data_IF_131385334113
#
_entry.id   IF_131385334113
#
_cell.length_a   1.000
_cell.length_b   1.000
_cell.length_c   1.000
_cell.angle_alpha   90.00
_cell.angle_beta   90.00
_cell.angle_gamma   90.00
#
_symmetry.space_group_name_H-M   'P 1'
#
loop_
_entity.id
_entity.type
_entity.pdbx_description
1 polymer ?
#
# COMPACT_ATOMS: atom_id res chain seq x y z
N UNK A 1 -54.58 -86.49 -2.12
CA UNK A 1 -53.74 -86.02 -3.30
C UNK A 1 -52.47 -85.51 -3.11
N UNK A 2 -51.48 -86.77 -2.45
CA UNK A 2 -50.18 -87.04 -3.27
C UNK A 2 -49.69 -85.77 -3.84
N UNK A 3 -48.51 -84.82 -3.23
CA UNK A 3 -47.30 -85.95 -3.38
C UNK A 3 -46.19 -84.72 -3.75
N UNK A 4 -45.02 -84.17 -3.03
CA UNK A 4 -44.22 -84.79 -2.96
C UNK A 4 -42.79 -84.20 -3.98
N UNK A 5 -41.84 -83.62 -3.96
CA UNK A 5 -40.53 -83.25 -3.99
C UNK A 5 -39.89 -82.72 -4.81
N UNK A 6 -38.89 -81.78 -3.66
CA UNK A 6 -37.61 -81.88 -3.77
C UNK A 6 -36.96 -81.55 -5.65
N UNK A 7 -35.84 -80.21 -5.61
CA UNK A 7 -34.87 -80.52 -4.72
C UNK A 7 -34.19 -79.68 -5.98
N UNK A 8 -33.31 -78.45 -5.63
CA UNK A 8 -31.25 -78.67 -5.64
C UNK A 8 -31.35 -77.54 -5.94
N UNK A 9 -29.96 -76.59 -4.79
CA UNK A 9 -29.22 -75.91 -4.83
C UNK A 9 -28.57 -75.16 -6.13
N UNK A 10 -28.50 -74.04 -6.51
CA UNK A 10 -26.93 -73.62 -6.48
C UNK A 10 -27.03 -72.06 -6.26
N UNK A 11 -26.32 -71.98 -5.21
CA UNK A 11 -25.67 -70.21 -4.79
C UNK A 11 -24.88 -69.42 -5.74
N UNK A 12 -25.17 -68.18 -6.02
CA UNK A 12 -24.08 -67.69 -6.64
C UNK A 12 -24.67 -66.02 -6.32
N UNK A 13 -24.22 -65.65 -5.22
CA UNK A 13 -23.37 -64.30 -4.60
C UNK A 13 -23.74 -63.32 -5.36
N UNK A 14 -24.84 -62.54 -5.34
CA UNK A 14 -24.78 -61.29 -5.50
C UNK A 14 -23.92 -59.95 -5.23
N UNK A 15 -22.45 -60.29 -5.25
CA UNK A 15 -21.49 -59.23 -4.97
C UNK A 15 -21.82 -57.94 -5.25
N UNK A 16 -21.99 -56.87 -3.83
CA UNK A 16 -22.06 -55.82 -3.91
C UNK A 16 -20.75 -55.00 -4.26
N UNK A 17 -21.44 -54.74 -5.63
CA UNK A 17 -19.61 -53.75 -6.07
C UNK A 17 -20.26 -52.39 -5.86
N UNK A 18 -19.07 -52.02 -5.11
CA UNK A 18 -18.91 -50.63 -4.30
C UNK A 18 -19.11 -49.47 -5.14
N UNK A 19 -19.88 -48.61 -4.69
CA UNK A 19 -20.39 -47.29 -5.15
C UNK A 19 -18.93 -46.44 -5.67
N UNK A 20 -18.11 -46.99 -5.30
CA UNK A 20 -16.04 -46.35 -5.36
C UNK A 20 -15.98 -45.77 -6.50
N UNK A 21 -16.15 -46.89 -7.60
CA UNK A 21 -16.00 -46.94 -8.70
C UNK A 21 -16.32 -45.72 -9.78
N UNK A 22 -17.28 -44.84 -9.57
CA UNK A 22 -17.83 -43.92 -10.56
C UNK A 22 -17.41 -42.46 -9.88
N UNK A 23 -16.73 -42.39 -8.29
CA UNK A 23 -16.33 -40.86 -8.12
C UNK A 23 -14.89 -40.59 -8.24
N UNK A 24 -14.28 -41.81 -8.92
CA UNK A 24 -12.90 -41.89 -9.26
C UNK A 24 -12.48 -40.95 -10.85
N UNK A 25 -12.97 -41.03 -11.60
CA UNK A 25 -13.24 -40.31 -12.98
C UNK A 25 -13.95 -38.88 -12.53
N UNK A 26 -14.98 -38.45 -11.95
CA UNK A 26 -15.68 -37.30 -11.79
C UNK A 26 -14.31 -36.40 -11.28
N UNK A 27 -13.43 -37.00 -10.04
CA UNK A 27 -12.38 -36.24 -9.10
C UNK A 27 -11.35 -35.87 -10.03
N UNK A 28 -11.01 -36.59 -10.83
CA UNK A 28 -9.98 -36.18 -11.81
C UNK A 28 -10.49 -35.69 -12.79
N UNK A 29 -11.55 -35.76 -13.41
CA UNK A 29 -11.93 -34.27 -14.48
C UNK A 29 -12.54 -32.77 -13.52
N UNK A 30 -12.44 -32.97 -12.19
CA UNK A 30 -13.06 -31.86 -11.68
C UNK A 30 -11.73 -31.18 -11.44
N UNK A 31 -10.92 -32.23 -11.20
CA UNK A 31 -9.01 -32.03 -11.19
C UNK A 31 -8.19 -31.40 -12.42
N UNK A 32 -8.33 -31.77 -13.57
CA UNK A 32 -8.08 -31.39 -14.56
C UNK A 32 -8.73 -30.10 -15.03
N UNK A 33 -10.44 -30.06 -14.47
CA UNK A 33 -10.58 -28.76 -14.85
C UNK A 33 -9.82 -27.77 -14.16
N UNK A 34 -9.81 -27.90 -12.81
CA UNK A 34 -9.59 -27.02 -12.01
C UNK A 34 -7.72 -26.47 -12.24
N UNK A 35 -7.04 -27.64 -13.03
CA UNK A 35 -5.56 -27.52 -13.75
C UNK A 35 -5.56 -26.45 -15.09
N UNK A 36 -6.71 -26.60 -15.49
CA UNK A 36 -7.13 -25.91 -16.82
C UNK A 36 -7.52 -24.56 -16.50
N UNK A 37 -8.09 -24.32 -15.39
CA UNK A 37 -8.69 -22.90 -15.11
C UNK A 37 -7.56 -22.23 -14.69
N UNK A 38 -6.24 -22.70 -14.04
CA UNK A 38 -5.28 -22.11 -13.90
C UNK A 38 -4.11 -22.56 -14.22
N UNK A 39 -3.93 -21.81 -15.92
CA UNK A 39 -2.86 -22.44 -16.35
C UNK A 39 -1.70 -21.62 -16.04
N UNK A 40 -0.40 -22.54 -15.47
CA UNK A 40 0.73 -22.25 -15.17
C UNK A 40 1.69 -21.91 -16.11
N UNK A 41 1.09 -21.69 -17.47
CA UNK A 41 2.46 -21.74 -18.48
C UNK A 41 2.41 -19.96 -19.01
N UNK A 42 3.70 -19.52 -19.00
CA UNK A 42 3.78 -18.18 -19.82
C UNK A 42 3.17 -18.40 -21.05
N UNK A 43 1.80 -17.56 -21.50
CA UNK A 43 1.36 -17.07 -23.02
C UNK A 43 1.96 -16.55 -24.13
N UNK A 44 2.42 -17.13 -24.77
CA UNK A 44 2.51 -16.13 -26.23
C UNK A 44 1.40 -15.20 -25.94
N UNK A 45 1.98 -13.58 -26.07
CA UNK A 45 1.83 -12.32 -26.42
C UNK A 45 0.59 -12.32 -27.29
N UNK A 46 -0.54 -12.23 -27.44
CA UNK A 46 -0.94 -12.51 -28.73
C UNK A 46 -2.46 -11.14 -28.78
N UNK A 47 -1.84 -10.09 -27.91
CA UNK A 47 -2.18 -8.97 -27.83
C UNK A 47 -1.94 -7.54 -28.55
N UNK A 48 -2.72 -6.95 -29.19
CA UNK A 48 -2.12 -5.27 -30.38
C UNK A 48 -0.43 -5.21 -29.67
N UNK A 49 0.31 -5.13 -30.65
CA UNK A 49 1.51 -4.97 -30.67
C UNK A 49 1.49 -3.40 -30.19
N UNK A 50 1.64 -3.36 -28.57
CA UNK A 50 1.81 -2.08 -28.39
C UNK A 50 3.17 -1.79 -27.82
N UNK A 51 4.03 -0.44 -27.07
CA UNK A 51 4.62 -0.06 -26.87
C UNK A 51 5.09 -0.35 -24.91
N UNK A 52 6.43 -0.62 -24.40
CA UNK A 52 6.60 -0.91 -23.49
C UNK A 52 6.54 0.28 -22.91
N UNK A 53 5.79 0.81 -21.68
CA UNK A 53 5.83 2.30 -20.99
C UNK A 53 7.03 2.91 -21.13
N UNK A 54 8.57 1.88 -20.70
CA UNK A 54 9.24 2.51 -20.94
C UNK A 54 9.86 3.32 -22.05
N UNK A 55 9.51 2.46 -23.21
CA UNK A 55 10.09 2.96 -24.92
C UNK A 55 8.93 4.06 -24.75
N UNK A 56 8.10 3.84 -24.39
CA UNK A 56 6.73 4.89 -24.92
C UNK A 56 7.25 6.47 -23.90
N UNK A 57 7.30 6.16 -22.40
CA UNK A 57 8.18 7.84 -22.14
C UNK A 57 9.63 7.81 -22.57
N UNK A 58 10.31 7.48 -23.28
CA UNK A 58 11.20 8.17 -24.20
C UNK A 58 11.08 8.95 -24.89
N UNK A 59 9.68 8.92 -25.48
CA UNK A 59 9.38 10.13 -26.71
C UNK A 59 9.02 11.49 -26.06
N UNK A 60 10.10 11.96 -25.99
CA UNK A 60 9.89 13.70 -25.57
C UNK A 60 8.48 14.72 -25.95
N UNK A 61 8.74 13.96 -27.37
CA UNK A 61 7.54 14.98 -27.89
C UNK A 61 6.18 14.28 -27.65
N UNK A 62 6.05 13.29 -27.19
CA UNK A 62 4.72 12.87 -26.15
C UNK A 62 4.54 13.20 -24.42
N UNK A 63 6.38 12.65 -24.30
CA UNK A 63 6.15 13.10 -22.82
C UNK A 63 6.93 13.37 -22.46
N UNK A 64 6.88 14.53 -21.38
CA UNK A 64 7.93 15.43 -20.36
C UNK A 64 7.92 15.00 -19.19
N UNK A 65 9.00 14.62 -18.64
CA UNK A 65 9.43 14.06 -17.10
C UNK A 65 9.07 15.50 -16.34
N UNK A 66 8.87 15.34 -15.63
CA UNK A 66 8.73 16.63 -14.61
C UNK A 66 9.55 16.16 -12.98
N UNK A 67 9.35 14.92 -13.00
CA UNK A 67 10.19 14.49 -11.19
C UNK A 67 10.41 12.65 -11.59
N UNK A 68 11.67 12.80 -11.23
CA UNK A 68 11.81 11.34 -11.13
C UNK A 68 11.77 10.66 -10.01
N UNK A 69 11.33 9.62 -9.47
CA UNK A 69 11.43 8.56 -8.30
C UNK A 69 12.70 8.64 -7.55
N UNK A 70 14.04 8.69 -8.59
CA UNK A 70 14.90 8.06 -7.85
C UNK A 70 15.38 8.79 -5.99
N UNK A 71 15.90 8.01 -5.46
CA UNK A 71 16.14 8.58 -3.75
C UNK A 71 15.15 8.88 -3.35
N UNK A 72 13.61 9.07 -3.71
CA UNK A 72 12.30 9.49 -3.28
C UNK A 72 11.99 8.17 -2.17
N UNK A 73 11.62 8.58 -0.83
CA UNK A 73 10.66 7.41 -0.17
C UNK A 73 9.57 7.97 -0.89
N UNK A 74 8.79 8.92 -1.13
CA UNK A 74 7.64 9.22 -1.68
C UNK A 74 7.57 10.40 -2.77
N UNK A 75 6.37 10.57 -3.29
CA UNK A 75 5.81 11.48 -3.79
C UNK A 75 4.78 11.30 -3.99
N UNK A 76 4.33 12.41 -3.46
CA UNK A 76 2.62 13.21 -2.99
C UNK A 76 2.57 14.71 -4.07
N UNK A 77 1.03 14.41 -4.05
CA UNK A 77 1.02 15.13 -4.95
C UNK A 77 -0.66 16.20 -3.75
N UNK A 78 -0.28 17.38 -4.07
CA UNK A 78 -0.87 18.53 -3.25
C UNK A 78 -2.28 19.13 -3.70
N UNK A 79 -3.20 19.08 -2.72
CA UNK A 79 -4.85 19.69 -3.45
C UNK A 79 -4.47 20.95 -3.90
N UNK A 80 -3.51 21.80 -3.64
CA UNK A 80 -2.82 23.01 -4.89
C UNK A 80 -1.92 22.46 -5.67
N UNK A 81 -2.02 21.44 -6.74
CA UNK A 81 -1.41 21.19 -7.93
C UNK A 81 0.19 21.20 -7.67
N UNK A 82 0.95 20.84 -6.54
CA UNK A 82 1.75 21.46 -6.17
C UNK A 82 2.75 20.05 -6.21
N UNK A 83 3.55 19.29 -5.67
CA UNK A 83 4.71 17.72 -5.62
C UNK A 83 5.23 18.02 -4.17
N UNK A 84 5.28 17.35 -3.57
CA UNK A 84 5.90 16.88 -2.47
C UNK A 84 7.00 15.80 -2.90
N UNK A 85 8.32 16.00 -2.56
CA UNK A 85 9.09 15.57 -2.88
C UNK A 85 9.83 14.63 -1.17
N UNK A 86 9.79 13.55 -1.16
CA UNK A 86 10.12 13.14 0.40
C UNK A 86 11.32 12.12 0.35
N UNK A 87 12.57 12.61 0.09
CA UNK A 87 13.23 11.78 -0.18
C UNK A 87 13.52 9.95 0.61
N UNK A 88 14.32 9.36 0.27
CA UNK A 88 14.55 7.82 1.41
C UNK A 88 15.69 7.76 1.85
N UNK A 89 16.40 9.23 2.05
CA UNK A 89 17.04 8.78 3.28
C UNK A 89 17.03 10.67 4.11
N UNK A 90 17.43 10.18 5.62
CA UNK A 90 17.39 11.92 6.53
C UNK A 90 18.22 13.06 6.05
N UNK A 91 19.54 12.64 5.04
CA UNK A 91 20.47 13.44 4.96
C UNK A 91 20.04 14.21 3.76
N UNK A 92 18.83 13.72 3.26
CA UNK A 92 18.51 14.59 1.75
C UNK A 92 17.31 15.60 2.34
N UNK A 93 17.04 16.76 1.85
CA UNK A 93 15.86 17.61 1.95
C UNK A 93 14.86 16.87 1.41
N UNK A 94 13.52 17.37 1.78
CA UNK A 94 12.54 16.99 1.43
C UNK A 94 12.49 18.50 0.45
N UNK A 95 11.10 18.42 -0.51
CA UNK A 95 11.16 19.06 -1.45
C UNK A 95 9.75 19.56 -1.66
N UNK A 96 9.04 21.18 -1.87
CA UNK A 96 8.12 20.81 -2.51
C UNK A 96 8.09 22.16 -3.78
N UNK A 97 7.63 21.31 -5.14
CA UNK A 97 7.77 21.92 -6.15
C UNK A 97 6.83 22.11 -6.60
N UNK A 98 6.72 23.11 -7.67
CA UNK A 98 5.25 23.43 -9.22
C UNK A 98 5.28 22.11 -9.81
N UNK A 99 4.39 22.29 -10.78
CA UNK A 99 4.46 21.87 -11.87
C UNK A 99 5.66 22.06 -12.92
N UNK A 100 6.12 23.00 -12.65
CA UNK A 100 6.79 24.01 -13.84
C UNK A 100 8.02 23.05 -12.92
N UNK A 101 8.40 22.87 -11.84
CA UNK A 101 9.86 22.17 -11.13
C UNK A 101 10.68 23.06 -10.68
N UNK A 102 9.60 24.48 -10.32
CA UNK A 102 10.38 25.57 -9.32
C UNK A 102 10.09 24.96 -8.40
N UNK A 103 11.41 24.95 -7.46
CA UNK A 103 11.20 25.04 -6.10
C UNK A 103 10.25 25.61 -5.49
N UNK A 104 9.55 25.64 -3.99
CA UNK A 104 9.00 26.60 -2.91
C UNK A 104 9.81 26.59 -1.91
N UNK A 105 9.80 25.22 -1.19
CA UNK A 105 10.55 24.49 -0.14
C UNK A 105 11.65 23.65 -0.68
N UNK A 106 12.98 23.64 0.60
CA UNK A 106 14.10 22.72 0.60
C UNK A 106 14.08 22.87 1.87
N UNK A 107 13.72 21.91 2.68
CA UNK A 107 14.33 21.49 4.01
C UNK A 107 14.69 20.30 4.49
N UNK A 108 15.81 20.28 5.34
CA UNK A 108 16.36 19.27 6.50
C UNK A 108 14.92 18.45 7.07
N UNK A 109 14.22 17.21 7.48
CA UNK A 109 13.81 16.82 8.64
C UNK A 109 14.24 15.45 9.40
N UNK A 110 14.30 15.33 10.86
CA UNK A 110 14.47 14.65 11.56
C UNK A 110 13.85 13.36 11.16
N UNK A 111 13.48 12.58 10.99
CA UNK A 111 13.03 11.19 10.68
C UNK A 111 12.77 11.06 11.80
N UNK A 112 13.25 10.99 13.13
CA UNK A 112 12.71 10.70 14.05
C UNK A 112 11.70 11.64 14.75
N UNK A 113 11.27 12.97 14.05
CA UNK A 113 9.87 13.80 14.41
C UNK A 113 9.11 13.47 13.42
N UNK A 114 8.00 13.38 14.06
CA UNK A 114 6.77 13.87 13.22
C UNK A 114 6.98 14.88 11.86
N UNK A 115 6.38 14.07 10.70
CA UNK A 115 6.28 14.87 9.61
C UNK A 115 4.81 14.79 9.25
N UNK A 116 4.22 16.02 8.93
CA UNK A 116 2.59 16.19 8.98
C UNK A 116 2.25 17.51 7.76
N UNK A 117 1.60 17.13 6.92
CA UNK A 117 0.75 18.22 5.86
C UNK A 117 -0.75 18.27 6.46
N UNK A 118 -1.11 18.94 7.28
CA UNK A 118 -2.57 19.28 7.57
C UNK A 118 -3.77 19.27 6.24
N UNK A 119 -4.90 19.56 6.93
CA UNK A 119 -6.07 19.70 5.58
C UNK A 119 -5.95 20.87 4.90
N UNK A 120 -5.18 22.09 5.75
CA UNK A 120 -5.06 23.74 4.80
C UNK A 120 -3.72 23.69 4.73
N UNK A 121 -3.20 22.59 4.40
CA UNK A 121 -1.79 22.78 3.82
C UNK A 121 -0.50 23.07 4.48
N UNK A 122 -0.71 23.30 5.84
CA UNK A 122 0.40 23.70 6.58
C UNK A 122 0.91 22.51 7.19
N UNK A 123 2.45 22.65 6.96
CA UNK A 123 3.73 21.96 7.48
C UNK A 123 3.78 22.20 8.30
N UNK A 124 4.28 20.87 9.29
CA UNK A 124 4.56 20.27 10.73
C UNK A 124 5.94 19.33 10.63
N UNK A 125 6.77 19.98 10.84
CA UNK A 125 8.19 18.71 11.19
C UNK A 125 9.47 19.43 12.30
N UNK A 126 9.92 19.18 12.70
CA UNK A 126 11.35 19.50 13.57
C UNK A 126 10.38 20.80 14.67
N UNK A 127 9.55 20.26 15.13
CA UNK A 127 8.79 21.08 16.41
C UNK A 127 8.41 22.73 15.59
N UNK A 128 8.44 22.32 14.17
CA UNK A 128 8.10 23.76 13.45
C UNK A 128 6.60 23.84 13.13
N UNK A 129 5.92 24.80 12.70
CA UNK A 129 4.91 25.10 11.55
C UNK A 129 5.29 25.92 10.94
N UNK A 130 5.15 25.50 9.62
CA UNK A 130 5.27 26.17 8.64
C UNK A 130 3.73 27.03 7.74
N UNK A 131 3.60 27.74 7.48
CA UNK A 131 2.04 28.55 7.37
C UNK A 131 2.34 28.03 5.48
N UNK A 132 1.05 27.65 5.23
CA UNK A 132 0.57 27.15 3.70
C UNK A 132 0.09 28.91 3.37
N UNK A 133 0.16 29.68 1.85
CA UNK A 133 0.70 28.55 1.02
C UNK A 133 2.25 28.73 0.53
N UNK A 134 3.13 29.35 1.07
CA UNK A 134 4.43 29.95 0.59
C UNK A 134 5.15 29.42 1.54
N UNK A 135 4.89 28.89 2.89
CA UNK A 135 6.34 28.44 3.70
C UNK A 135 7.03 29.51 4.13
N UNK A 136 6.33 30.89 4.05
CA UNK A 136 7.75 31.76 4.86
C UNK A 136 7.70 32.16 6.37
N UNK A 137 6.03 31.84 6.38
CA UNK A 137 5.91 32.22 7.96
C UNK A 137 6.07 30.87 8.71
N UNK A 138 7.07 30.78 9.85
CA UNK A 138 7.31 29.50 10.28
C UNK A 138 7.55 29.87 11.71
N UNK A 139 7.13 28.83 12.72
CA UNK A 139 7.59 29.43 13.97
C UNK A 139 7.77 27.95 14.88
N UNK A 140 7.52 28.00 16.07
CA UNK A 140 7.90 26.98 16.86
C UNK A 140 6.14 26.15 17.41
N UNK A 141 6.26 25.24 17.64
CA UNK A 141 4.95 24.18 17.37
C UNK A 141 5.24 23.33 18.30
N UNK A 142 4.20 23.03 19.37
CA UNK A 142 4.32 21.86 20.33
C UNK A 142 3.76 20.86 19.54
N UNK A 143 4.86 19.44 19.57
CA UNK A 143 4.85 17.94 19.20
C UNK A 143 4.50 17.22 20.36
N UNK A 144 3.46 16.45 20.56
CA UNK A 144 3.58 15.32 21.24
C UNK A 144 3.23 14.01 20.98
N UNK A 145 4.82 12.97 20.99
CA UNK A 145 4.69 11.36 20.64
C UNK A 145 4.65 10.99 21.51
N UNK A 146 3.31 10.12 21.89
CA UNK A 146 3.10 9.71 23.05
C UNK A 146 4.29 7.83 23.23
N UNK A 147 4.49 7.70 21.96
CA UNK A 147 5.18 6.52 22.07
C UNK A 147 6.94 6.92 22.78
N UNK A 148 7.44 7.74 22.40
CA UNK A 148 8.69 8.56 23.18
C UNK A 148 8.40 8.44 24.47
N UNK A 149 7.25 9.19 25.20
CA UNK A 149 7.06 9.35 26.52
C UNK A 149 6.96 7.74 26.91
N UNK A 150 6.54 6.85 26.61
CA UNK A 150 5.81 5.61 27.29
C UNK A 150 7.18 4.67 27.28
N UNK A 151 8.24 4.57 26.15
CA UNK A 151 9.64 3.99 25.75
C UNK A 151 10.64 4.57 26.88
N UNK A 152 10.81 5.96 27.21
CA UNK A 152 11.49 6.58 27.65
C UNK A 152 10.50 5.96 29.59
N UNK A 153 9.79 6.19 30.02
CA UNK A 153 8.71 5.25 30.93
C UNK A 153 9.33 4.16 30.87
N UNK A 154 8.79 3.18 30.03
CA UNK A 154 9.55 1.45 30.59
C UNK A 154 11.09 1.40 30.35
N UNK A 155 12.44 1.98 30.03
CA UNK A 155 13.49 2.15 30.21
C UNK A 155 13.79 2.75 31.61
N UNK A 156 13.21 3.62 32.12
CA UNK A 156 13.33 3.94 33.61
C UNK A 156 12.94 2.82 34.52
N UNK A 157 11.97 2.24 34.12
CA UNK A 157 11.53 1.40 34.95
C UNK A 157 12.11 0.10 34.91
N UNK A 158 12.97 -0.16 33.58
CA UNK A 158 14.09 -1.29 33.85
C UNK A 158 13.43 -2.41 33.98
N UNK A 159 14.64 -3.44 34.74
CA UNK A 159 14.32 -4.80 34.97
C UNK A 159 14.30 -4.74 36.57
N UNK A 160 14.08 -3.97 37.18
CA UNK A 160 13.98 -3.59 38.95
C UNK A 160 12.31 -3.99 38.58
N UNK A 161 11.30 -4.41 37.99
CA UNK A 161 10.12 -5.04 38.74
C UNK A 161 9.33 -5.73 37.38
N UNK A 162 9.09 -7.15 38.19
CA UNK A 162 8.53 -7.90 37.44
C UNK A 162 7.66 -7.60 36.37
N UNK A 163 7.16 -8.10 35.09
CA UNK A 163 6.53 -7.79 34.00
C UNK A 163 5.45 -7.40 34.34
N UNK A 164 4.45 -8.13 35.42
CA UNK A 164 3.12 -7.57 35.13
C UNK A 164 3.19 -6.21 36.15
N UNK A 165 3.83 -5.98 37.03
CA UNK A 165 3.76 -4.71 37.69
C UNK A 165 4.46 -3.54 36.50
N UNK A 166 5.61 -3.99 35.87
CA UNK A 166 5.49 -2.94 34.71
C UNK A 166 4.86 -2.69 33.94
N UNK A 167 4.04 -3.71 33.44
CA UNK A 167 2.93 -3.21 32.52
C UNK A 167 2.00 -2.15 33.54
N UNK A 168 1.30 -2.94 34.54
CA UNK A 168 0.52 -1.99 35.27
C UNK A 168 0.92 -0.54 35.40
N UNK A 169 2.37 -0.27 35.94
CA UNK A 169 2.70 1.29 35.94
C UNK A 169 2.47 2.20 34.40
N UNK A 170 2.80 1.32 33.55
CA UNK A 170 2.99 2.01 32.19
C UNK A 170 1.70 2.34 31.83
N UNK A 171 0.63 1.45 32.10
CA UNK A 171 -0.13 1.60 31.40
C UNK A 171 -1.58 3.05 32.42
N UNK A 172 -1.43 2.88 33.99
CA UNK A 172 -1.38 4.40 34.50
C UNK A 172 -1.00 5.46 33.87
N UNK A 173 0.57 5.23 33.81
CA UNK A 173 1.22 6.48 33.38
C UNK A 173 0.41 6.40 32.12
N UNK A 174 -0.06 5.82 31.10
CA UNK A 174 0.04 6.08 29.59
C UNK A 174 -1.69 6.99 29.96
N UNK A 175 -2.63 6.58 30.83
CA UNK A 175 -3.86 7.09 31.19
C UNK A 175 -3.30 8.53 31.67
N UNK A 176 -2.43 8.84 32.44
CA UNK A 176 -2.20 10.34 32.80
C UNK A 176 -1.83 10.71 31.95
N UNK A 177 -0.72 10.09 31.07
CA UNK A 177 -0.45 11.30 29.58
C UNK A 177 -1.08 11.49 28.79
N UNK A 178 -2.36 10.79 28.77
CA UNK A 178 -3.67 10.83 27.34
C UNK A 178 -4.82 11.53 27.98
N UNK A 179 -4.63 11.86 29.32
CA UNK A 179 -5.96 12.85 29.91
C UNK A 179 -5.92 14.15 29.69
N UNK A 180 -5.03 14.70 29.77
CA UNK A 180 -4.38 16.12 29.36
C UNK A 180 -5.20 16.40 27.76
N UNK A 181 -5.16 15.77 26.87
CA UNK A 181 -5.37 15.48 25.46
C UNK A 181 -6.34 15.08 25.46
N UNK A 182 -7.77 14.79 26.23
CA UNK A 182 -8.92 13.83 26.16
C UNK A 182 -8.98 12.91 25.09
N UNK A 183 -7.92 12.25 25.74
CA UNK A 183 -7.73 10.53 24.94
C UNK A 183 -7.94 9.64 25.83
N UNK A 184 -8.20 8.39 25.74
CA UNK A 184 -7.76 7.11 25.95
C UNK A 184 -7.03 6.32 26.03
N UNK A 185 -6.63 5.25 26.80
CA UNK A 185 -6.10 4.44 26.61
C UNK A 185 -6.35 3.27 25.52
N UNK A 186 -6.08 2.51 24.86
CA UNK A 186 -6.08 1.71 23.66
C UNK A 186 -6.92 0.18 24.48
N UNK A 187 -8.01 -0.18 24.50
CA UNK A 187 -8.81 -1.43 24.20
C UNK A 187 -8.07 -2.60 23.97
N UNK A 188 -6.85 -3.29 24.19
CA UNK A 188 -6.84 -4.80 23.22
C UNK A 188 -6.15 -4.22 22.64
N UNK A 189 -4.49 -4.04 22.40
CA UNK A 189 -3.47 -3.96 21.70
C UNK A 189 -3.11 -5.08 20.51
N UNK A 190 -4.08 -6.23 20.56
CA UNK A 190 -4.13 -7.76 19.52
C UNK A 190 -4.55 -7.41 18.50
N UNK A 191 -5.70 -7.03 18.27
CA UNK A 191 -6.71 -7.22 16.82
C UNK A 191 -6.83 -5.62 16.21
N UNK A 192 -6.85 -4.41 17.24
CA UNK A 192 -7.55 -3.46 16.47
C UNK A 192 -6.77 -2.39 16.47
N UNK A 193 -5.41 -2.13 16.31
CA UNK A 193 -4.29 -1.04 16.32
C UNK A 193 -5.23 0.02 15.41
N UNK A 194 -5.60 0.13 14.45
CA UNK A 194 -6.27 1.19 13.98
C UNK A 194 -7.23 2.33 14.60
N UNK A 195 -8.26 1.78 15.59
CA UNK A 195 -9.26 2.45 16.36
C UNK A 195 -8.61 3.48 16.88
N UNK A 196 -7.03 3.49 17.10
CA UNK A 196 -6.13 4.28 18.48
C UNK A 196 -4.92 4.99 18.31
N UNK A 197 -4.79 4.89 16.79
CA UNK A 197 -3.74 5.60 16.06
C UNK A 197 -4.23 7.40 15.84
N UNK A 198 -3.43 8.28 16.48
CA UNK A 198 -3.59 9.59 16.84
C UNK A 198 -2.83 10.27 16.25
N UNK A 199 -3.05 10.84 14.72
CA UNK A 199 -1.94 12.02 14.18
C UNK A 199 -2.78 12.95 13.90
N UNK A 200 -2.97 13.69 14.32
CA UNK A 200 -4.18 15.67 14.50
C UNK A 200 -3.50 16.21 15.35
N UNK A 201 -3.97 17.18 15.02
CA UNK A 201 -3.58 18.84 15.88
C UNK A 201 -4.39 18.40 16.98
N UNK A 202 -4.85 19.26 17.77
CA UNK A 202 -5.84 19.44 18.85
C UNK A 202 -4.83 20.35 20.08
N UNK A 203 -6.01 21.59 20.14
CA UNK A 203 -5.74 22.39 20.92
C UNK A 203 -4.07 22.89 20.85
N UNK A 204 -3.92 23.66 19.52
CA UNK A 204 -3.13 24.01 18.72
C UNK A 204 -1.35 23.19 19.35
N UNK A 205 -1.25 21.61 19.44
CA UNK A 205 -0.69 20.34 19.81
C UNK A 205 -0.90 19.44 18.80
N UNK A 206 0.26 18.98 18.19
CA UNK A 206 0.61 18.36 17.66
C UNK A 206 0.35 16.85 18.11
N UNK A 207 -0.55 16.01 17.64
CA UNK A 207 -0.55 14.40 19.17
C UNK A 207 -0.27 13.69 17.91
N UNK A 208 0.93 12.66 18.46
CA UNK A 208 1.05 11.62 17.34
C UNK A 208 1.15 10.42 18.80
N UNK A 209 0.49 9.25 18.56
CA UNK A 209 -0.09 7.86 18.87
C UNK A 209 0.67 6.63 18.29
N UNK A 210 0.49 6.99 16.85
CA UNK A 210 1.13 5.73 16.31
C UNK A 210 2.56 5.34 15.87
N UNK A 211 2.74 4.41 15.41
CA UNK A 211 4.57 4.27 14.94
C UNK A 211 4.74 5.10 14.02
N UNK A 212 4.15 5.55 12.84
CA UNK A 212 4.01 6.20 11.17
C UNK A 212 4.40 7.45 12.08
N UNK A 213 5.63 7.98 11.53
CA UNK A 213 5.54 9.70 12.03
C UNK A 213 5.85 10.35 10.39
N UNK A 214 4.54 9.92 9.83
CA UNK A 214 4.44 10.40 8.46
C UNK A 214 2.72 10.74 8.02
N UNK A 215 2.64 12.09 7.61
CA UNK A 215 0.53 12.01 7.19
C UNK A 215 0.68 13.19 6.55
N UNK A 216 0.01 12.93 5.74
CA UNK A 216 -0.17 13.98 4.90
C UNK A 216 -1.57 14.18 4.21
N UNK A 217 -2.20 14.82 4.82
CA UNK A 217 -4.08 15.28 4.85
C UNK A 217 -4.38 16.34 3.79
N UNK A 218 -3.44 16.57 3.07
CA UNK A 218 -3.22 17.72 1.77
C UNK A 218 -3.18 17.20 0.81
N UNK A 219 -3.32 15.65 0.57
CA UNK A 219 -3.05 15.17 -0.63
C UNK A 219 -4.33 15.00 -1.51
N UNK A 220 -3.43 15.30 -2.97
CA UNK A 220 -4.87 15.21 -3.85
C UNK A 220 -4.59 12.96 -4.88
N UNK A 221 -4.98 12.40 -4.41
CA UNK A 221 -5.04 11.13 -4.85
C UNK A 221 -4.99 11.20 -6.55
N UNK A 222 -4.29 10.13 -7.27
CA UNK A 222 -4.21 10.14 -8.66
C UNK A 222 -5.05 9.03 -8.44
N UNK A 223 -5.87 8.44 -9.98
CA UNK A 223 -6.58 7.52 -10.26
C UNK A 223 -6.12 6.30 -10.92
N UNK A 224 -6.02 5.62 -11.24
CA UNK A 224 -5.51 4.46 -12.30
C UNK A 224 -5.81 4.48 -13.44
N UNK A 225 -4.58 4.35 -14.16
CA UNK A 225 -4.87 4.37 -15.41
C UNK A 225 -6.08 3.20 -15.93
N UNK A 226 -6.54 3.70 -17.04
CA UNK A 226 -7.58 2.63 -18.14
C UNK A 226 -7.25 1.42 -18.70
N UNK A 227 -7.31 0.37 -17.76
CA UNK A 227 -7.15 -1.01 -18.97
C UNK A 227 -7.75 -0.83 -19.81
N UNK A 228 -7.13 -1.63 -21.01
CA UNK A 228 -7.81 -1.73 -22.36
C UNK A 228 -8.06 -3.57 -22.63
N UNK A 229 -7.37 -4.08 -21.89
CA UNK A 229 -6.71 -6.05 -22.18
C UNK A 229 -6.70 -6.86 -21.10
N UNK A 230 -6.66 -7.83 -21.13
CA UNK A 230 -6.54 -8.51 -20.30
C UNK A 230 -5.01 -8.62 -19.83
N UNK A 231 -5.00 -9.56 -18.48
CA UNK A 231 -3.30 -9.31 -18.14
C UNK A 231 -2.63 -11.11 -18.55
N UNK A 232 -1.83 -10.68 -19.13
CA UNK A 232 -0.90 -11.68 -19.72
C UNK A 232 0.21 -12.20 -18.72
N UNK A 233 0.24 -13.67 -18.46
CA UNK A 233 1.46 -14.70 -17.53
C UNK A 233 2.53 -14.34 -19.04
N UNK A 234 3.58 -13.69 -18.34
CA UNK A 234 5.02 -13.38 -19.21
C UNK A 234 6.08 -14.70 -18.63
N UNK A 235 5.71 -15.00 -17.37
CA UNK A 235 7.11 -15.15 -16.43
C UNK A 235 6.91 -15.85 -14.81
N UNK A 236 7.52 -16.66 -14.64
CA UNK A 236 7.27 -16.99 -13.10
C UNK A 236 8.66 -16.15 -12.52
N UNK A 237 8.33 -15.41 -11.62
CA UNK A 237 9.74 -14.90 -10.63
C UNK A 237 10.11 -15.45 -9.92
N UNK A 238 11.49 -16.12 -9.85
CA UNK A 238 11.76 -16.85 -8.85
C UNK A 238 12.45 -16.42 -7.41
N UNK A 239 11.90 -16.79 -6.30
CA UNK A 239 11.72 -16.32 -4.94
C UNK A 239 11.87 -17.43 -3.90
N UNK A 240 11.95 -16.87 -2.69
CA UNK A 240 11.08 -17.99 -1.60
C UNK A 240 9.97 -19.06 -1.99
N UNK A 241 8.92 -17.92 -2.48
CA UNK A 241 7.70 -18.75 -3.10
C UNK A 241 8.13 -17.88 -4.68
N UNK A 242 7.66 -18.76 -5.86
CA UNK A 242 7.53 -18.34 -7.01
C UNK A 242 6.38 -17.71 -7.28
N UNK A 243 6.21 -16.68 -7.85
CA UNK A 243 5.32 -14.92 -8.56
C UNK A 243 5.40 -15.25 -9.80
N UNK A 244 3.89 -15.24 -9.94
CA UNK A 244 3.87 -14.72 -11.39
C UNK A 244 3.82 -12.95 -11.41
N UNK A 245 4.09 -12.79 -12.49
CA UNK A 245 4.40 -11.42 -13.28
C UNK A 245 3.71 -11.39 -14.77
N UNK A 246 3.20 -10.58 -14.75
CA UNK A 246 2.19 -9.96 -15.50
C UNK A 246 2.56 -8.78 -16.35
N UNK A 247 1.92 -9.32 -17.77
CA UNK A 247 1.71 -7.61 -18.82
C UNK A 247 0.69 -7.47 -18.81
N UNK A 248 0.13 -6.08 -18.37
CA UNK A 248 -0.84 -5.19 -18.22
C UNK A 248 -0.55 -4.10 -18.83
N UNK A 249 -2.21 -3.67 -19.96
CA UNK A 249 -2.59 -3.01 -20.92
C UNK A 249 -3.13 -2.20 -20.91
N UNK A 250 -2.87 -0.54 -20.65
CA UNK A 250 -3.39 0.54 -20.26
C UNK A 250 -3.32 1.63 -21.61
N UNK A 251 -4.57 2.30 -21.29
CA UNK A 251 -5.09 3.31 -22.57
C UNK A 251 -4.84 4.45 -21.26
N UNK A 252 -4.06 5.41 -22.08
CA UNK A 252 -4.14 6.96 -21.29
C UNK A 252 -4.27 8.06 -22.52
N UNK A 253 -5.22 8.65 -22.52
CA UNK A 253 -5.86 9.61 -23.91
C UNK A 253 -5.60 8.97 -25.15
N UNK A 254 -5.10 9.27 -26.16
CA UNK A 254 -4.69 7.97 -27.17
C UNK A 254 -3.42 7.36 -26.94
N UNK A 255 -2.67 7.31 -26.02
CA UNK A 255 -1.36 6.50 -25.93
C UNK A 255 -2.51 5.14 -25.25
N UNK A 256 -1.86 3.84 -25.92
CA UNK A 256 -1.56 2.50 -25.53
C UNK A 256 -0.47 2.09 -25.58
N UNK A 257 -0.20 1.73 -24.03
CA UNK A 257 0.88 0.84 -23.74
C UNK A 257 1.03 -0.33 -23.16
N UNK A 258 1.78 -1.20 -22.67
CA UNK A 258 2.11 -2.25 -22.03
C UNK A 258 3.08 -2.27 -20.86
N UNK A 259 2.98 -2.89 -19.61
CA UNK A 259 3.67 -3.01 -18.75
C UNK A 259 3.73 -4.07 -17.61
N UNK A 260 4.98 -4.07 -16.69
CA UNK A 260 4.61 -4.80 -15.64
C UNK A 260 3.52 -4.63 -15.05
N UNK A 261 2.86 -5.94 -14.52
CA UNK A 261 1.46 -5.46 -13.35
C UNK A 261 1.55 -4.80 -12.12
N UNK A 262 3.15 -4.79 -11.57
CA UNK A 262 3.67 -3.89 -10.61
C UNK A 262 3.98 -2.94 -10.83
N UNK A 263 4.07 -2.17 -11.94
CA UNK A 263 4.48 -0.59 -12.48
C UNK A 263 3.12 0.08 -11.63
N UNK A 264 2.05 -0.26 -12.00
CA UNK A 264 0.81 0.07 -11.32
C UNK A 264 0.49 1.82 -11.78
N UNK A 265 0.69 2.00 -13.23
CA UNK A 265 0.75 3.38 -13.81
C UNK A 265 -0.70 3.90 -13.23
N UNK A 266 -0.81 5.47 -12.97
CA UNK A 266 -1.62 6.36 -12.42
C UNK A 266 -1.51 7.26 -13.26
N UNK A 267 -2.91 7.90 -13.31
CA UNK A 267 -2.90 9.21 -13.92
C UNK A 267 -3.34 10.34 -13.00
N UNK A 268 -2.94 11.38 -13.06
CA UNK A 268 -3.32 13.14 -11.93
C UNK A 268 -3.35 14.15 -13.16
N UNK A 269 -4.36 14.85 -12.71
CA UNK A 269 -4.94 15.78 -13.53
C UNK A 269 -4.37 17.62 -12.30
N UNK A 270 -2.79 17.71 -12.99
CA UNK A 270 -2.66 18.79 -12.02
C UNK A 270 -2.81 20.40 -13.59
N UNK A 271 -3.33 21.51 -12.61
CA UNK A 271 -4.06 22.69 -13.25
C UNK A 271 -4.36 22.57 -14.63
N UNK A 272 -5.15 21.51 -14.73
CA UNK A 272 -5.59 20.95 -16.11
C UNK A 272 -5.43 20.10 -16.65
N UNK A 273 -3.83 19.89 -16.49
CA UNK A 273 -3.17 18.66 -17.44
C UNK A 273 -3.01 17.28 -16.98
N UNK A 274 -2.73 16.78 -17.91
CA UNK A 274 -3.07 15.38 -17.43
C UNK A 274 -1.43 14.58 -17.18
N UNK A 275 -0.93 13.94 -15.98
CA UNK A 275 0.25 13.75 -16.12
C UNK A 275 0.26 12.02 -15.81
N UNK A 276 0.78 11.10 -16.02
CA UNK A 276 1.11 9.79 -15.93
C UNK A 276 1.82 9.54 -14.78
N UNK A 277 1.95 9.35 -13.86
CA UNK A 277 2.74 8.46 -12.66
C UNK A 277 2.39 7.36 -12.76
N UNK A 278 3.95 6.84 -12.22
CA UNK A 278 4.20 5.37 -11.48
C UNK A 278 5.30 5.65 -10.66
N UNK A 279 5.19 4.95 -9.25
CA UNK A 279 6.45 4.66 -8.57
C UNK A 279 7.40 4.35 -9.08
N UNK A 280 7.52 3.60 -9.84
CA UNK A 280 9.15 3.09 -11.26
C UNK A 280 9.81 3.81 -11.72
N UNK A 281 8.89 4.95 -12.17
CA UNK A 281 9.21 6.27 -13.09
C UNK A 281 9.27 7.67 -13.06
N UNK A 282 8.37 7.50 -11.74
CA UNK A 282 7.87 8.84 -11.60
C UNK A 282 6.88 9.69 -12.41
N UNK A 283 6.73 11.08 -12.52
CA UNK A 283 5.66 11.54 -13.23
C UNK A 283 6.01 12.50 -14.18
N UNK A 284 5.25 12.52 -15.82
CA UNK A 284 5.33 12.74 -16.99
C UNK A 284 4.29 13.81 -17.24
N UNK A 285 4.44 14.75 -17.88
CA UNK A 285 3.08 15.53 -18.84
C UNK A 285 3.50 14.56 -19.87
N UNK A 286 1.71 14.76 -19.98
CA UNK A 286 0.85 14.36 -21.27
C UNK A 286 1.22 15.63 -22.09
N UNK A 287 1.62 14.93 -23.54
CA UNK A 287 1.46 16.43 -24.25
C UNK A 287 0.72 16.22 -25.66
#
# INVERSE_FOLDING_TARGET
>A
MIGSCQGSLIDHKMRKVPIVLLLLPLSLLFSIVFLAGCNPFPKKDTHPEVPLLADLLKDSAKFKQIAGTDHLSELAFLKDDRILLKPGNSDLPFKIIDISGKLLIEQYFDWKLPFYLDQLGNLYFNQEKYEYPDYKKHGPFKTVVFKDSIDKRSEVLGSRFADSVKFKMLDDYEVKLLQPYGLKPCEYQIVNRERCDVFEIRNNVLLVRQEERYKNDFVKLPVEARRFDEDVLIRWKNGRMASPVYLAYYQVGQYKFKCDDMTLPKVIQLKGQNYLFSYATGIYLIK
#
